data_IF_372965198208
#
_entry.id   IF_372965198208
#
_cell.length_a   1.000
_cell.length_b   1.000
_cell.length_c   1.000
_cell.angle_alpha   90.00
_cell.angle_beta   90.00
_cell.angle_gamma   90.00
#
_symmetry.space_group_name_H-M   'P 1'
#
loop_
_entity.id
_entity.type
_entity.pdbx_description
1 polymer ?
#
# COMPACT_ATOMS: atom_id res chain seq x y z
N UNK A 1 -7.70 9.17 9.30
CA UNK A 1 -7.58 9.59 8.09
C UNK A 1 -7.71 10.52 7.83
N UNK A 2 -7.11 11.58 6.81
CA UNK A 2 -7.53 12.72 6.12
C UNK A 2 -8.40 12.93 5.33
N UNK A 3 -9.11 13.65 5.05
CA UNK A 3 -9.71 13.77 3.54
C UNK A 3 -9.45 15.43 3.38
N UNK A 4 -8.72 15.40 2.16
CA UNK A 4 -7.85 17.06 1.60
C UNK A 4 -8.74 17.05 0.64
N UNK A 5 -9.05 17.89 0.48
CA UNK A 5 -10.07 18.61 -0.74
C UNK A 5 -8.91 20.17 -1.43
N UNK A 6 -9.63 20.59 -2.36
CA UNK A 6 -9.60 21.90 -2.91
C UNK A 6 -8.31 22.17 -3.30
N UNK A 7 -7.49 23.44 -2.69
CA UNK A 7 -5.85 23.44 -3.37
C UNK A 7 -4.80 22.77 -2.89
N UNK A 8 -5.25 22.17 -1.52
CA UNK A 8 -4.10 21.51 -1.23
C UNK A 8 -4.16 20.13 -1.30
N UNK A 9 -5.18 19.54 -1.76
CA UNK A 9 -5.23 18.44 -2.51
C UNK A 9 -4.99 18.26 -3.92
N UNK A 10 -4.99 19.33 -4.75
CA UNK A 10 -4.18 19.73 -6.28
C UNK A 10 -3.04 20.23 -6.07
N UNK A 11 -2.19 20.73 -5.00
CA UNK A 11 -0.36 20.51 -4.71
C UNK A 11 -0.47 19.00 -4.29
N UNK A 12 -0.78 18.39 -3.74
CA UNK A 12 -0.54 16.96 -3.13
C UNK A 12 -0.26 16.17 -4.26
N UNK A 13 -1.30 16.33 -5.44
CA UNK A 13 -1.39 15.68 -6.47
C UNK A 13 -0.62 16.27 -7.23
N UNK A 14 0.08 17.34 -7.20
CA UNK A 14 1.22 17.30 -8.03
C UNK A 14 2.29 17.27 -8.00
N UNK A 15 2.91 17.31 -6.77
CA UNK A 15 3.65 17.05 -6.08
C UNK A 15 4.21 15.38 -6.23
N UNK A 16 3.04 14.46 -6.03
CA UNK A 16 3.10 13.30 -6.04
C UNK A 16 3.57 12.77 -7.70
N UNK A 17 3.01 13.34 -8.77
CA UNK A 17 2.78 13.49 -9.89
C UNK A 17 4.15 13.50 -10.02
N UNK A 18 4.64 14.84 -10.02
CA UNK A 18 6.27 15.08 -10.50
C UNK A 18 7.38 14.22 -9.95
N UNK A 19 7.33 13.46 -8.73
CA UNK A 19 7.56 12.53 -8.25
C UNK A 19 7.94 10.94 -9.52
N UNK A 20 6.54 10.98 -9.28
CA UNK A 20 5.97 9.53 -10.30
C UNK A 20 7.09 9.63 -11.42
N UNK A 21 6.52 11.19 -12.09
CA UNK A 21 7.01 11.10 -13.60
C UNK A 21 8.53 10.74 -13.48
N UNK A 22 8.86 11.50 -12.93
CA UNK A 22 10.45 11.52 -12.46
C UNK A 22 10.98 9.95 -12.18
N UNK A 23 10.62 9.18 -11.98
CA UNK A 23 10.69 7.54 -12.08
C UNK A 23 9.78 6.86 -13.36
N UNK A 24 9.71 7.54 -14.09
CA UNK A 24 8.89 6.87 -15.22
C UNK A 24 7.83 6.21 -15.26
N UNK A 25 7.14 6.70 -13.92
CA UNK A 25 6.01 6.03 -13.39
C UNK A 25 4.70 6.87 -14.00
N UNK A 26 3.44 6.13 -14.16
CA UNK A 26 1.95 6.40 -14.68
C UNK A 26 1.22 7.30 -13.58
N UNK A 27 1.00 8.48 -13.74
CA UNK A 27 0.43 9.31 -13.03
C UNK A 27 -1.00 9.27 -13.93
N UNK A 28 -2.28 8.38 -13.11
CA UNK A 28 -4.02 9.07 -13.62
C UNK A 28 -4.37 10.24 -13.58
N UNK A 29 -4.78 10.81 -14.50
CA UNK A 29 -5.35 12.17 -14.36
C UNK A 29 -7.13 12.35 -15.07
N UNK A 30 -7.40 11.39 -15.61
CA UNK A 30 -8.44 11.02 -16.88
C UNK A 30 -9.34 10.40 -15.73
N UNK A 31 -10.77 11.59 -15.85
CA UNK A 31 -11.65 10.87 -15.34
C UNK A 31 -12.34 11.29 -14.19
N UNK A 32 -12.97 10.45 -13.40
CA UNK A 32 -13.64 10.92 -12.27
C UNK A 32 -13.09 9.54 -11.07
N UNK A 33 -12.84 9.65 -10.08
CA UNK A 33 -12.70 8.30 -9.49
C UNK A 33 -11.90 7.08 -10.38
N UNK A 34 -10.48 7.62 -10.86
CA UNK A 34 -9.94 6.85 -12.07
C UNK A 34 -8.24 7.30 -10.85
N UNK A 35 -8.06 6.39 -9.93
CA UNK A 35 -7.64 6.15 -8.33
C UNK A 35 -5.86 6.45 -8.74
N UNK A 36 -5.27 6.96 -7.72
CA UNK A 36 -3.89 6.80 -7.68
C UNK A 36 -3.18 5.89 -6.24
N UNK A 37 -3.17 4.70 -6.28
CA UNK A 37 -2.87 4.44 -4.58
C UNK A 37 -1.40 4.28 -4.86
N UNK A 38 -1.09 5.05 -3.76
CA UNK A 38 0.28 5.81 -3.58
C UNK A 38 0.70 5.30 -2.01
N UNK A 39 1.44 4.42 -1.68
CA UNK A 39 2.35 4.31 -0.53
C UNK A 39 3.47 4.61 -0.48
N UNK A 40 3.63 5.33 0.99
CA UNK A 40 5.22 6.21 0.79
C UNK A 40 5.99 5.44 2.29
N UNK A 41 6.66 4.94 1.66
CA UNK A 41 7.56 4.06 3.20
C UNK A 41 8.48 5.59 3.68
N UNK A 42 8.08 5.29 5.32
CA UNK A 42 9.33 5.98 5.55
C UNK A 42 11.04 5.73 5.97
N UNK A 43 11.13 6.48 6.50
CA UNK A 43 13.18 5.95 6.24
C UNK A 43 13.71 4.89 7.73
N UNK A 44 12.19 4.86 8.35
CA UNK A 44 12.57 4.21 9.98
C UNK A 44 12.87 2.37 9.34
N UNK A 45 13.78 1.83 9.79
CA UNK A 45 14.09 0.69 9.16
C UNK A 45 13.88 -0.51 10.96
N UNK A 46 13.27 0.07 11.90
CA UNK A 46 12.91 -0.79 13.12
C UNK A 46 11.42 -1.19 12.53
N UNK A 47 10.93 -2.65 12.26
CA UNK A 47 9.51 -3.16 12.48
C UNK A 47 8.81 -2.68 13.44
N UNK A 48 7.76 -3.04 13.34
CA UNK A 48 6.50 -3.04 14.23
C UNK A 48 5.93 -2.02 14.35
N UNK A 49 6.07 -0.86 13.51
CA UNK A 49 5.45 0.51 13.33
C UNK A 49 4.64 0.54 12.42
N UNK A 50 3.58 1.53 12.49
CA UNK A 50 2.57 2.18 11.73
C UNK A 50 3.31 3.33 11.37
N UNK A 51 4.38 3.99 10.80
CA UNK A 51 4.65 4.76 10.18
C UNK A 51 4.79 5.15 9.10
N UNK A 52 4.25 4.59 8.09
CA UNK A 52 4.06 4.66 6.67
C UNK A 52 2.98 5.57 6.49
N UNK A 53 2.64 5.73 5.57
CA UNK A 53 1.56 7.16 4.53
C UNK A 53 0.82 5.71 3.43
N UNK A 54 -0.34 6.03 2.83
CA UNK A 54 -0.94 5.99 1.76
C UNK A 54 -1.61 6.68 1.30
N UNK A 55 -1.59 7.27 0.33
CA UNK A 55 -2.31 8.50 -0.73
C UNK A 55 -3.50 7.98 -1.53
N UNK A 56 -4.98 8.03 -2.02
CA UNK A 56 -5.93 7.79 -2.67
C UNK A 56 -6.09 8.47 -3.50
N UNK A 57 -5.41 9.09 -4.51
CA UNK A 57 -5.66 10.64 -5.19
C UNK A 57 -6.77 10.07 -6.37
N UNK A 58 -7.69 11.15 -6.23
CA UNK A 58 -8.56 11.18 -7.14
C UNK A 58 -9.39 12.30 -8.08
N UNK A 59 -9.84 12.41 -8.85
CA UNK A 59 -11.07 13.81 -9.12
C UNK A 59 -12.35 13.37 -8.68
N UNK A 60 -12.63 13.83 -8.13
CA UNK A 60 -14.48 13.76 -7.67
C UNK A 60 -15.60 14.39 -8.37
N UNK A 61 -16.79 13.77 -7.95
CA UNK A 61 -17.62 14.10 -9.18
C UNK A 61 -18.05 15.25 -10.00
N UNK A 62 -17.22 16.52 -9.38
CA UNK A 62 -17.07 17.88 -9.39
C UNK A 62 -15.68 17.79 -10.56
N UNK A 63 -15.01 16.81 -10.56
CA UNK A 63 -14.01 17.29 -11.25
C UNK A 63 -12.92 17.62 -10.16
N UNK A 64 -13.06 18.07 -9.07
CA UNK A 64 -11.81 18.73 -8.11
C UNK A 64 -10.78 17.16 -7.81
N UNK A 65 -9.66 17.62 -7.35
CA UNK A 65 -8.54 16.93 -6.51
C UNK A 65 -9.07 16.17 -5.60
N UNK A 66 -9.45 14.98 -4.70
CA UNK A 66 -9.35 14.57 -3.54
C UNK A 66 -7.99 14.30 -2.83
N UNK A 67 -7.83 14.18 -2.30
CA UNK A 67 -6.85 13.08 -1.11
C UNK A 67 -7.22 12.69 -0.29
N UNK A 68 -7.45 11.11 -0.31
CA UNK A 68 -7.16 10.64 1.37
C UNK A 68 -5.90 9.68 1.70
N UNK A 69 -5.81 9.95 3.00
CA UNK A 69 -4.45 9.97 3.68
C UNK A 69 -4.59 9.28 4.39
N UNK A 70 -3.97 7.86 4.61
CA UNK A 70 -3.97 7.50 5.97
C UNK A 70 -2.66 6.51 6.58
N UNK A 71 -2.76 6.36 7.66
CA UNK A 71 -1.26 6.17 8.46
C UNK A 71 -1.36 4.01 8.28
N UNK A 72 -0.53 3.67 7.30
CA UNK A 72 -0.30 2.08 7.18
C UNK A 72 0.80 1.49 7.83
N UNK A 73 1.33 0.50 7.09
CA UNK A 73 2.65 -0.06 7.46
C UNK A 73 2.69 -0.60 5.58
N UNK A 74 3.67 -0.38 5.47
CA UNK A 74 4.28 -1.19 3.94
C UNK A 74 5.23 -2.62 4.49
N UNK A 75 5.81 -2.32 5.58
CA UNK A 75 6.28 -3.74 6.04
C UNK A 75 5.79 -4.76 6.82
N UNK A 76 6.56 -5.91 7.16
CA UNK A 76 6.17 -6.89 7.70
C UNK A 76 6.40 -6.43 9.40
N UNK A 77 5.89 -7.08 10.21
CA UNK A 77 5.55 -6.76 11.37
C UNK A 77 6.42 -7.65 12.09
N UNK A 78 6.99 -7.25 13.20
CA UNK A 78 8.46 -7.79 13.97
C UNK A 78 7.93 -9.75 13.67
N UNK A 79 6.68 -10.33 14.39
CA UNK A 79 6.72 -11.67 14.47
C UNK A 79 7.22 -12.22 13.28
N UNK A 80 7.00 -11.79 11.88
CA UNK A 80 7.27 -12.58 10.70
C UNK A 80 8.77 -11.99 10.15
N UNK A 81 9.53 -10.91 10.61
CA UNK A 81 10.78 -10.50 10.59
C UNK A 81 12.02 -11.82 11.28
N UNK A 82 10.85 -12.42 12.87
CA UNK A 82 11.82 -13.07 13.65
C UNK A 82 11.36 -14.76 13.10
N UNK A 83 10.05 -14.92 12.74
CA UNK A 83 9.87 -16.20 12.25
C UNK A 83 8.84 -16.05 11.12
N UNK A 84 9.73 -16.19 9.80
CA UNK A 84 9.40 -15.66 8.37
C UNK A 84 7.97 -16.75 7.98
N UNK A 85 7.47 -16.72 7.07
CA UNK A 85 6.63 -18.04 6.46
C UNK A 85 7.69 -18.55 5.24
N UNK A 86 8.44 -18.21 4.80
CA UNK A 86 9.54 -18.44 3.83
C UNK A 86 10.73 -18.70 4.34
N UNK A 87 11.44 -19.50 4.03
CA UNK A 87 12.49 -20.02 3.96
C UNK A 87 13.62 -18.99 3.77
N UNK A 88 13.87 -18.08 2.59
CA UNK A 88 14.64 -16.97 2.20
C UNK A 88 14.24 -15.93 3.42
N UNK A 89 13.25 -15.47 4.04
CA UNK A 89 12.99 -14.72 4.94
C UNK A 89 11.87 -13.79 4.69
N UNK A 90 11.23 -12.98 5.43
CA UNK A 90 10.18 -12.05 5.36
C UNK A 90 10.11 -11.81 4.18
N UNK A 91 9.02 -10.84 3.68
CA UNK A 91 9.02 -10.27 2.15
C UNK A 91 8.91 -8.57 2.50
N UNK A 92 9.34 -7.93 2.28
CA UNK A 92 9.54 -6.82 1.94
C UNK A 92 9.36 -6.09 0.68
N UNK A 93 8.47 -5.40 0.42
CA UNK A 93 8.16 -4.51 -1.29
C UNK A 93 8.54 -3.68 -1.81
N UNK A 94 9.63 -4.35 -3.04
CA UNK A 94 10.29 -3.01 -3.45
C UNK A 94 9.59 -2.06 -3.69
N UNK A 95 10.12 -0.94 -3.67
CA UNK A 95 9.48 0.51 -4.31
C UNK A 95 9.33 0.54 -5.99
N UNK A 96 8.39 0.53 -6.58
CA UNK A 96 8.31 0.30 -7.92
C UNK A 96 7.17 0.76 -8.05
N UNK A 97 6.00 1.02 -9.15
CA UNK A 97 5.13 0.93 -9.70
C UNK A 97 4.28 -0.53 -10.34
N UNK A 98 3.63 -1.12 -9.39
CA UNK A 98 2.38 -2.37 -9.73
C UNK A 98 2.03 -2.07 -10.61
N UNK A 99 1.60 -2.05 -11.99
CA UNK A 99 0.72 -1.86 -12.94
C UNK A 99 -0.28 -3.13 -12.92
N UNK A 100 -1.79 -2.79 -12.42
CA UNK A 100 -2.66 -4.15 -12.32
C UNK A 100 -2.45 -5.20 -11.40
N UNK A 101 -2.03 -5.16 -10.76
CA UNK A 101 -1.70 -6.11 -9.81
C UNK A 101 -2.67 -6.20 -8.75
N UNK A 102 -3.45 -5.66 -8.24
CA UNK A 102 -4.37 -6.11 -7.71
C UNK A 102 -5.90 -5.87 -8.32
N UNK A 103 -6.37 -6.49 -7.21
CA UNK A 103 -8.08 -6.73 -7.38
C UNK A 103 -9.08 -6.71 -6.38
N UNK A 104 -9.87 -6.10 -6.29
CA UNK A 104 -11.07 -6.01 -5.03
C UNK A 104 -11.08 -7.42 -4.89
N UNK A 105 -11.06 -8.19 -3.80
CA UNK A 105 -11.47 -9.60 -3.50
C UNK A 105 -11.06 -9.78 -1.84
N UNK A 106 -11.27 -11.08 -2.02
CA UNK A 106 -11.09 -11.91 0.08
C UNK A 106 -10.06 -11.75 0.45
N UNK A 107 -9.46 -11.08 1.67
CA UNK A 107 -8.35 -10.74 2.36
C UNK A 107 -8.56 -12.55 3.13
N UNK A 108 -7.55 -13.37 3.21
CA UNK A 108 -7.67 -14.54 4.12
C UNK A 108 -8.60 -15.19 3.95
N UNK A 109 -9.54 -15.54 2.93
CA UNK A 109 -10.65 -16.47 2.57
C UNK A 109 -10.69 -17.75 3.04
N UNK A 110 -9.23 -18.65 3.88
CA UNK A 110 -9.52 -19.77 4.37
C UNK A 110 -9.60 -19.17 5.94
N UNK A 111 -10.07 -17.43 6.33
CA UNK A 111 -9.98 -17.92 7.91
C UNK A 111 -10.57 -16.80 8.00
N UNK A 112 -12.30 -17.55 8.12
CA UNK A 112 -13.51 -16.69 8.28
C UNK A 112 -13.66 -15.70 9.40
N UNK A 113 -12.66 -15.76 10.16
CA UNK A 113 -12.35 -15.32 11.35
C UNK A 113 -11.76 -13.41 11.04
N UNK A 114 -10.95 -13.08 10.00
CA UNK A 114 -10.12 -12.89 9.78
C UNK A 114 -10.19 -12.10 8.08
N UNK A 115 -11.44 -12.76 7.57
CA UNK A 115 -11.58 -12.75 6.07
C UNK A 115 -12.18 -11.40 5.96
N UNK A 116 -12.35 -10.57 4.87
CA UNK A 116 -12.42 -9.46 4.81
C UNK A 116 -12.30 -8.99 3.04
N UNK A 117 -12.97 -8.05 2.29
CA UNK A 117 -13.04 -7.64 1.53
C UNK A 117 -11.87 -6.53 1.26
N UNK A 118 -10.66 -6.73 0.84
CA UNK A 118 -9.33 -6.38 0.25
C UNK A 118 -8.93 -5.85 -1.04
N UNK A 119 -7.86 -4.91 -1.19
CA UNK A 119 -7.23 -5.32 -2.56
C UNK A 119 -6.27 -6.13 -2.33
N UNK A 120 -6.27 -7.38 -3.30
CA UNK A 120 -5.65 -8.40 -3.50
C UNK A 120 -4.50 -8.66 -4.60
N UNK A 121 -3.60 -8.92 -4.29
CA UNK A 121 -2.53 -9.39 -5.31
C UNK A 121 -3.56 -10.40 -6.43
N UNK A 122 -3.61 -10.05 -7.30
CA UNK A 122 -4.51 -11.02 -8.04
C UNK A 122 -4.43 -10.85 -10.00
N UNK A 123 -3.37 -9.81 -9.99
CA UNK A 123 -3.04 -9.27 -11.72
C UNK A 123 -1.36 -9.75 -11.87
N UNK A 124 -0.71 -9.44 -11.16
CA UNK A 124 0.84 -10.00 -11.51
C UNK A 124 1.33 -10.23 -10.40
N UNK A 125 2.78 -10.48 -10.94
CA UNK A 125 3.57 -10.73 -10.01
C UNK A 125 3.95 -9.52 -9.14
N UNK A 126 4.77 -9.76 -7.93
CA UNK A 126 5.49 -8.56 -7.44
C UNK A 126 7.32 -8.82 -6.94
N UNK A 127 8.10 -7.79 -7.09
CA UNK A 127 9.13 -7.67 -6.47
C UNK A 127 9.06 -7.38 -5.38
N UNK A 128 10.14 -8.45 -4.24
CA UNK A 128 10.11 -8.52 -2.72
C UNK A 128 11.58 -8.52 -2.55
N UNK A 129 12.46 -7.88 -1.61
CA UNK A 129 13.75 -8.05 -0.69
C UNK A 129 13.42 -8.95 0.42
N UNK A 130 14.35 -9.97 0.26
CA UNK A 130 13.45 -11.47 1.53
C UNK A 130 15.01 -10.97 2.55
N UNK A 131 14.18 -10.62 3.98
CA UNK A 131 15.00 -10.45 5.05
C UNK A 131 15.01 -11.82 6.06
N UNK A 132 15.88 -12.33 6.32
CA UNK A 132 16.24 -13.30 6.92
C UNK A 132 17.34 -13.85 7.72
N UNK A 133 17.68 -12.50 8.08
CA UNK A 133 19.10 -12.44 9.28
C UNK A 133 18.10 -12.74 11.10
N UNK A 134 16.16 -12.19 11.25
CA UNK A 134 16.07 -12.37 12.38
C UNK A 134 16.14 -11.73 13.26
N UNK A 135 16.53 -10.21 12.76
CA UNK A 135 17.04 -9.13 14.24
C UNK A 135 16.35 -7.97 14.35
N UNK A 136 14.94 -7.86 13.81
CA UNK A 136 13.84 -7.36 13.92
C UNK A 136 14.44 -5.87 12.79
N UNK A 137 15.16 -5.70 12.49
CA UNK A 137 15.51 -4.64 11.93
C UNK A 137 15.07 -4.94 10.03
N UNK A 138 14.66 -3.93 9.25
CA UNK A 138 14.11 -3.75 7.55
C UNK A 138 15.58 -3.94 6.88
N UNK A 139 15.43 -5.10 6.30
CA UNK A 139 16.82 -5.54 5.30
C UNK A 139 16.19 -4.76 4.21
N UNK A 140 16.72 -3.90 3.28
CA UNK A 140 16.28 -3.33 2.11
C UNK A 140 17.69 -4.21 0.78
N UNK A 141 17.97 -5.19 1.13
CA UNK A 141 19.21 -6.23 0.25
C UNK A 141 18.56 -6.18 -0.97
N UNK A 142 19.02 -5.40 -2.39
CA UNK A 142 19.12 -5.71 -3.75
C UNK A 142 19.74 -7.15 -3.85
N UNK A 143 20.29 -7.97 -3.38
CA UNK A 143 20.87 -9.29 -3.54
C UNK A 143 19.48 -10.12 -3.13
N UNK A 144 18.93 -9.77 -2.34
CA UNK A 144 17.98 -10.90 -2.20
C UNK A 144 16.96 -10.72 -3.11
N UNK A 145 16.82 -10.02 -4.11
CA UNK A 145 15.30 -9.92 -4.46
C UNK A 145 14.77 -11.22 -5.13
N UNK A 146 13.60 -11.08 -5.06
CA UNK A 146 12.76 -12.26 -5.40
C UNK A 146 11.79 -11.64 -6.10
N UNK A 147 11.22 -12.19 -7.17
CA UNK A 147 9.72 -12.01 -7.39
C UNK A 147 8.70 -13.08 -7.68
N UNK A 148 7.09 -12.89 -7.69
CA UNK A 148 6.06 -14.05 -7.34
C UNK A 148 5.16 -13.33 -7.18
N UNK A 149 4.15 -14.18 -6.44
CA UNK A 149 3.12 -13.96 -6.20
C UNK A 149 3.08 -14.44 -4.77
N UNK A 150 2.94 -13.73 -3.88
CA UNK A 150 3.25 -13.91 -1.96
C UNK A 150 2.41 -13.05 -1.73
N UNK A 151 0.44 -13.12 -2.29
CA UNK A 151 0.03 -12.57 -1.73
C UNK A 151 0.01 -11.02 -1.14
N UNK A 152 1.09 -10.17 -1.23
CA UNK A 152 0.97 -8.92 -0.44
C UNK A 152 0.14 -8.31 -1.48
N UNK A 153 -0.93 -8.20 -0.30
CA UNK A 153 -2.21 -7.08 -0.41
C UNK A 153 -1.96 -5.84 0.31
N UNK A 154 -3.29 -5.19 0.10
CA UNK A 154 -3.43 -4.09 0.45
C UNK A 154 -5.07 -4.40 1.28
N UNK A 155 -4.58 -4.22 2.72
CA UNK A 155 -5.98 -4.58 4.21
C UNK A 155 -5.69 -4.09 5.36
N UNK A 156 -6.98 -4.27 5.90
CA UNK A 156 -6.68 -3.79 7.43
C UNK A 156 -6.11 -4.65 8.60
N UNK A 157 -5.67 -3.69 9.48
CA UNK A 157 -5.51 -4.62 10.59
C UNK A 157 -6.54 -4.98 11.41
N UNK A 158 -7.22 -4.51 11.81
CA UNK A 158 -8.56 -4.76 12.47
C UNK A 158 -9.78 -3.63 12.30
N UNK A 159 -10.87 -3.83 13.06
CA UNK A 159 -12.08 -3.17 12.45
C UNK A 159 -11.68 -1.91 13.05
N UNK A 160 -11.37 -1.75 14.64
CA UNK A 160 -10.43 -0.78 15.38
C UNK A 160 -9.26 -0.02 14.67
N UNK A 161 -8.37 0.13 15.41
CA UNK A 161 -7.36 0.72 15.40
C UNK A 161 -6.35 0.08 16.37
N UNK A 162 -5.16 -0.51 15.74
CA UNK A 162 -3.89 -1.47 15.85
C UNK A 162 -3.07 -0.46 16.26
N UNK A 163 -1.99 -0.77 17.51
CA UNK A 163 -1.29 -0.37 18.43
C UNK A 163 0.41 -0.34 17.44
N UNK A 164 0.43 -1.50 17.43
CA UNK A 164 1.48 -2.62 16.70
C UNK A 164 1.20 -3.13 15.37
N UNK A 165 2.32 -3.52 14.81
CA UNK A 165 2.26 -4.21 13.20
C UNK A 165 1.89 -5.90 13.68
N UNK A 166 2.90 -6.38 14.66
CA UNK A 166 2.72 -7.45 14.95
C UNK A 166 2.21 -8.52 13.93
N UNK A 167 1.36 -9.30 13.94
CA UNK A 167 0.75 -10.35 13.22
C UNK A 167 -0.29 -10.02 12.04
N UNK A 168 -0.57 -8.61 11.88
CA UNK A 168 -1.18 -8.36 10.47
C UNK A 168 -0.48 -8.10 9.28
N UNK A 169 0.82 -8.15 9.39
CA UNK A 169 1.61 -7.85 7.82
C UNK A 169 2.74 -8.85 8.30
N UNK A 170 2.91 -9.85 7.36
CA UNK A 170 3.96 -10.63 6.80
C UNK A 170 4.95 -10.15 5.21
N UNK A 171 4.33 -8.52 5.03
CA UNK A 171 4.96 -8.30 3.79
C UNK A 171 3.77 -7.43 3.21
N UNK A 172 2.56 -7.57 3.94
CA UNK A 172 1.30 -6.81 3.40
C UNK A 172 1.26 -5.30 3.41
N UNK A 173 0.45 -4.19 2.76
CA UNK A 173 0.34 -2.85 3.52
C UNK A 173 -0.93 -2.86 3.88
N UNK A 174 -0.66 -2.47 5.14
CA UNK A 174 -1.71 -2.81 6.14
C UNK A 174 -1.95 -1.46 6.97
N UNK A 175 -3.74 -1.25 6.77
CA UNK A 175 -3.64 -0.01 7.34
C UNK A 175 -4.28 -0.14 9.23
N UNK A 176 -3.55 1.09 9.63
CA UNK A 176 -3.74 0.82 11.16
C UNK A 176 -5.02 1.07 11.66
N UNK A 177 -5.71 1.99 11.08
CA UNK A 177 -7.33 1.96 10.84
C UNK A 177 -8.06 1.28 10.43
N UNK A 178 -9.26 0.81 11.06
CA UNK A 178 -10.32 -0.15 10.20
C UNK A 178 -11.25 0.84 9.31
N UNK A 179 -11.47 2.00 9.92
CA UNK A 179 -12.53 3.13 9.47
C UNK A 179 -12.04 3.91 7.93
N UNK A 180 -10.71 3.77 8.54
CA UNK A 180 -9.75 4.84 7.20
C UNK A 180 -10.07 3.79 5.87
N UNK A 181 -9.88 2.33 6.27
CA UNK A 181 -10.02 1.24 5.34
C UNK A 181 -10.97 1.52 4.41
N UNK A 182 -12.29 1.39 5.46
CA UNK A 182 -13.52 1.15 5.35
C UNK A 182 -13.94 2.58 3.62
N UNK A 183 -13.43 3.47 4.23
CA UNK A 183 -13.42 4.92 3.43
C UNK A 183 -12.52 5.16 2.11
N UNK A 184 -10.79 4.16 2.36
CA UNK A 184 -10.11 3.87 1.43
C UNK A 184 -11.50 2.96 0.40
N UNK A 185 -11.41 1.63 0.52
CA UNK A 185 -12.04 1.03 -0.24
C UNK A 185 -13.63 0.94 -0.76
N UNK A 186 -14.41 2.19 -0.25
CA UNK A 186 -15.50 2.93 -0.98
C UNK A 186 -15.42 3.31 -2.09
N UNK A 187 -13.80 3.99 -1.88
CA UNK A 187 -13.44 5.06 -3.30
C UNK A 187 -13.12 4.03 -4.00
N UNK A 188 -12.26 3.31 -3.93
CA UNK A 188 -11.40 1.69 -4.81
C UNK A 188 -13.00 1.50 -5.20
N UNK A 189 -14.10 0.84 -4.80
CA UNK A 189 -15.40 0.33 -5.12
C UNK A 189 -15.72 1.22 -6.12
N UNK A 190 -16.08 2.32 -6.37
CA UNK A 190 -16.60 3.27 -7.14
C UNK A 190 -15.56 4.06 -8.48
N UNK A 191 -14.56 2.76 -8.19
CA UNK A 191 -13.44 3.19 -9.05
C UNK A 191 -13.35 1.72 -10.36
N UNK A 192 -13.91 1.06 -9.22
CA UNK A 192 -14.07 -0.67 -10.24
C UNK A 192 -15.39 -0.27 -11.05
N UNK A 193 -16.05 0.42 -10.66
CA UNK A 193 -17.60 0.50 -11.06
C UNK A 193 -17.37 0.86 -12.52
N UNK A 194 -16.48 2.14 -12.47
CA UNK A 194 -16.23 3.03 -13.88
C UNK A 194 -15.37 2.29 -14.98
N UNK A 195 -13.80 1.34 -14.23
CA UNK A 195 -13.37 1.33 -14.46
C UNK A 195 -12.30 -0.32 -14.80
N UNK A 196 -13.18 -1.09 -14.18
CA UNK A 196 -13.16 -2.63 -14.04
C UNK A 196 -12.14 -2.63 -12.62
N UNK A 197 -12.35 -3.93 -12.23
CA UNK A 197 -12.00 -4.75 -10.91
C UNK A 197 -10.22 -4.80 -11.36
N UNK A 198 -9.78 -3.48 -11.76
CA UNK A 198 -7.95 -3.58 -11.66
C UNK A 198 -7.31 -2.75 -11.33
N UNK A 199 -5.91 -2.65 -10.69
CA UNK A 199 -5.87 -1.73 -9.38
C UNK A 199 -3.88 -1.52 -9.62
N UNK A 200 -3.06 -0.27 -9.46
CA UNK A 200 -2.40 -0.27 -9.81
C UNK A 200 -2.08 -0.05 -8.41
N UNK A 201 -0.87 0.42 -8.01
CA UNK A 201 -0.14 0.53 -6.74
C UNK A 201 0.80 0.99 -6.80
N UNK A 202 1.64 2.04 -6.59
CA UNK A 202 2.79 2.49 -6.52
C UNK A 202 3.40 2.94 -5.25
N UNK A 203 4.85 2.29 -4.75
CA UNK A 203 5.46 2.57 -3.58
C UNK A 203 6.60 2.86 -3.82
N UNK A 204 6.14 4.48 -2.88
CA UNK A 204 7.73 5.90 -3.06
C UNK A 204 8.04 5.78 -1.80
N UNK A 205 9.12 6.50 -1.19
CA UNK A 205 10.02 6.53 -0.08
C UNK A 205 10.45 7.93 -0.11
N UNK A 206 10.17 8.09 1.58
CA UNK A 206 10.27 9.55 1.49
C UNK A 206 11.40 10.36 0.90
N UNK A 207 12.34 9.50 0.48
CA UNK A 207 13.27 10.19 0.45
C UNK A 207 13.55 10.69 -1.31
N UNK A 208 12.17 10.27 -1.81
CA UNK A 208 11.93 10.46 -3.46
C UNK A 208 11.38 12.09 -3.07
N UNK A 209 10.80 12.44 -1.92
CA UNK A 209 10.76 13.91 -2.15
C UNK A 209 11.40 15.01 -1.41
N UNK A 210 12.42 13.98 -1.13
CA UNK A 210 13.49 15.32 -0.65
C UNK A 210 14.50 15.13 -1.72
N UNK A 211 14.86 16.66 -2.25
CA UNK A 211 15.47 17.26 -3.12
C UNK A 211 16.53 17.18 -3.06
#
# INVERSE_FOLDING_TARGET
MSIIKGLHAKMIAADVKAVMEKKGYTFFEGGIFNVNIVGIRSKERRSNKFDDTILLIYKNKKREWEVQSSVITTDPGEKYLVHPLNKKGAAILVPDQYRGVYKVDTHARHNTKIAHEALCQRGNTVKVWRDGNRDKILDHDPETLDEGWFGINIHRSKTGTADYVGSYSAGCQVFKNGTDFKLFMSAVKKSAELYGNSFSYTLLEEKDFED
#
